data_IF_242404376273
#
_entry.id   IF_242404376273
#
_cell.length_a   1.000
_cell.length_b   1.000
_cell.length_c   1.000
_cell.angle_alpha   90.00
_cell.angle_beta   90.00
_cell.angle_gamma   90.00
#
_symmetry.space_group_name_H-M   'P 1'
#
loop_
_entity.id
_entity.type
_entity.pdbx_description
1 polymer ?
#
# COMPACT_ATOMS: atom_id res chain seq x y z
N UNK A 1 24.41 21.79 4.86
CA UNK A 1 25.08 20.01 5.48
C UNK A 1 23.50 20.03 4.59
N UNK A 2 23.61 19.76 3.46
CA UNK A 2 22.61 19.12 2.56
C UNK A 2 22.20 17.99 2.93
N UNK A 3 21.04 17.74 3.30
CA UNK A 3 20.19 16.71 3.54
C UNK A 3 19.92 16.01 2.24
N UNK A 4 20.96 15.32 1.60
CA UNK A 4 20.09 14.89 -0.05
C UNK A 4 18.98 13.66 0.58
N UNK A 5 18.12 13.76 0.05
CA UNK A 5 16.84 13.41 -0.19
C UNK A 5 16.91 12.12 -1.41
N UNK A 6 17.98 11.26 -0.51
CA UNK A 6 17.70 9.24 -1.09
C UNK A 6 16.25 8.69 -1.31
N UNK A 7 15.56 8.51 -2.61
CA UNK A 7 14.59 8.20 -2.51
C UNK A 7 14.39 6.64 -1.82
N UNK A 8 13.99 6.52 -0.94
CA UNK A 8 14.00 4.87 -0.11
C UNK A 8 13.43 3.94 -1.24
N UNK A 9 14.32 3.24 -1.16
CA UNK A 9 14.26 1.79 -2.44
C UNK A 9 12.81 1.09 -2.03
N UNK A 10 12.15 1.00 -0.87
CA UNK A 10 10.98 0.08 -0.24
C UNK A 10 9.62 1.54 -0.68
N UNK A 11 8.79 0.79 -1.23
CA UNK A 11 6.96 1.47 -0.29
C UNK A 11 6.98 0.80 0.89
N UNK A 12 6.41 2.10 1.51
CA UNK A 12 5.38 1.87 2.74
C UNK A 12 4.72 1.05 3.12
N UNK A 13 4.81 0.15 4.20
CA UNK A 13 3.46 -1.11 3.49
C UNK A 13 2.22 -0.91 4.01
N UNK A 14 1.56 -1.74 3.15
CA UNK A 14 -0.38 -1.61 2.97
C UNK A 14 -0.83 -0.91 4.27
N UNK A 15 -0.84 -1.13 5.79
CA UNK A 15 -1.71 -0.90 6.48
C UNK A 15 -0.98 0.83 6.64
N UNK A 16 -0.18 1.45 6.40
CA UNK A 16 0.60 2.84 6.72
C UNK A 16 -0.68 3.41 5.21
N UNK A 17 -0.02 2.76 4.58
CA UNK A 17 -0.82 3.16 2.82
C UNK A 17 -2.01 3.39 2.93
N UNK A 18 -3.04 2.63 3.47
CA UNK A 18 -4.37 2.85 4.16
C UNK A 18 -5.04 3.56 4.33
N UNK A 19 -4.15 4.28 5.69
CA UNK A 19 -4.35 5.03 6.73
C UNK A 19 -3.88 6.65 5.96
N UNK A 20 -2.45 6.88 5.20
CA UNK A 20 -2.56 7.86 4.29
C UNK A 20 -3.46 8.10 2.94
N UNK A 21 -3.63 7.33 2.44
CA UNK A 21 -4.97 7.22 1.69
C UNK A 21 -6.33 8.13 1.61
N UNK A 22 -6.78 7.26 3.10
CA UNK A 22 -7.78 7.19 3.87
C UNK A 22 -8.24 8.84 4.21
N UNK A 23 -7.08 9.42 4.91
CA UNK A 23 -6.19 11.10 5.49
C UNK A 23 -6.67 11.49 4.00
N UNK A 24 -5.81 11.37 3.35
CA UNK A 24 -5.70 12.36 1.98
C UNK A 24 -7.36 12.29 1.43
N UNK A 25 -8.40 11.99 1.32
CA UNK A 25 -9.48 11.58 0.82
C UNK A 25 -10.26 12.64 2.33
N UNK A 26 -9.97 12.85 3.44
CA UNK A 26 -11.01 13.41 4.81
C UNK A 26 -10.27 14.82 4.07
N UNK A 27 -9.30 14.88 3.78
CA UNK A 27 -8.69 16.35 4.22
C UNK A 27 -8.79 17.07 2.50
N UNK A 28 -9.02 16.24 1.51
CA UNK A 28 -9.64 16.66 0.25
C UNK A 28 -10.91 17.10 0.17
N UNK A 29 -11.84 16.82 1.26
CA UNK A 29 -13.04 17.00 1.55
C UNK A 29 -13.00 17.68 1.95
N UNK A 30 -12.46 18.61 3.29
CA UNK A 30 -12.63 19.53 4.32
C UNK A 30 -12.00 20.47 3.51
N UNK A 31 -10.47 20.49 2.84
CA UNK A 31 -9.65 21.64 2.18
C UNK A 31 -8.90 21.57 0.83
N UNK A 32 -9.53 21.25 0.24
CA UNK A 32 -9.23 20.85 -1.43
C UNK A 32 -7.81 20.92 -1.01
N UNK A 33 -7.25 20.02 -0.05
CA UNK A 33 -5.75 19.59 -0.08
C UNK A 33 -5.12 18.34 0.53
N UNK A 34 -4.32 18.03 -0.93
CA UNK A 34 -3.52 16.85 -1.34
C UNK A 34 -2.77 16.43 0.16
N UNK A 35 -2.96 17.40 1.41
CA UNK A 35 -1.74 16.82 2.76
C UNK A 35 -2.67 15.43 3.11
N UNK A 36 -1.74 14.38 3.40
CA UNK A 36 -1.92 13.40 4.76
C UNK A 36 -1.47 14.10 5.90
N UNK A 37 -1.78 13.34 6.49
CA UNK A 37 -1.52 13.95 8.54
C UNK A 37 -0.52 13.18 8.65
N UNK A 38 0.71 13.97 8.12
CA UNK A 38 2.14 13.67 8.81
C UNK A 38 2.49 13.15 9.99
N UNK A 39 2.07 13.90 10.99
CA UNK A 39 2.16 13.00 12.42
C UNK A 39 1.41 11.73 12.47
N UNK A 40 0.70 11.44 12.06
CA UNK A 40 -0.07 10.06 12.36
C UNK A 40 0.82 9.60 11.55
N UNK A 41 1.38 9.38 10.16
CA UNK A 41 2.19 8.44 9.78
C UNK A 41 3.70 8.64 10.29
N UNK A 42 3.69 9.76 10.92
CA UNK A 42 5.27 9.38 12.01
C UNK A 42 5.35 8.58 13.24
N UNK A 43 3.94 8.28 13.34
CA UNK A 43 3.31 8.16 14.86
C UNK A 43 3.46 6.29 14.45
N UNK A 44 2.84 5.76 13.48
CA UNK A 44 2.85 4.67 13.01
C UNK A 44 4.16 3.39 12.74
N UNK A 45 5.15 5.14 12.04
CA UNK A 45 6.33 4.43 11.68
C UNK A 45 6.83 4.22 13.43
N UNK A 46 7.16 5.11 14.48
CA UNK A 46 7.67 4.92 15.64
C UNK A 46 6.95 3.56 16.23
N UNK A 47 5.83 3.25 15.98
CA UNK A 47 4.99 1.78 16.62
C UNK A 47 6.10 0.85 15.85
N UNK A 48 6.40 1.01 14.87
CA UNK A 48 7.17 -0.53 13.83
C UNK A 48 8.31 -0.43 13.86
N UNK A 49 8.92 0.86 14.56
CA UNK A 49 10.40 0.77 15.13
C UNK A 49 10.42 -0.18 16.66
N UNK A 50 9.29 0.54 17.24
CA UNK A 50 8.90 0.00 18.47
C UNK A 50 9.21 -1.81 18.19
N UNK A 51 8.45 -2.06 17.76
CA UNK A 51 7.68 -3.62 17.61
C UNK A 51 9.41 -4.47 16.82
N UNK A 52 9.92 -3.64 16.32
CA UNK A 52 11.17 -4.14 15.32
C UNK A 52 12.38 -4.11 16.50
N UNK A 53 12.03 -3.40 17.47
CA UNK A 53 12.68 -3.09 18.54
C UNK A 53 14.12 -3.00 18.07
N UNK A 54 14.19 -1.77 16.92
CA UNK A 54 15.31 -1.16 16.33
C UNK A 54 15.17 0.66 17.35
N UNK A 55 16.67 0.36 17.65
CA UNK A 55 17.20 1.79 18.32
C UNK A 55 17.29 3.10 17.19
N UNK A 56 16.15 4.13 17.28
CA UNK A 56 16.47 4.98 15.88
C UNK A 56 16.54 6.42 16.89
N UNK A 57 17.62 7.16 16.51
CA UNK A 57 17.92 8.28 17.02
C UNK A 57 17.40 9.45 16.39
N UNK A 58 16.73 9.27 15.18
CA UNK A 58 15.47 10.53 14.42
C UNK A 58 13.66 9.68 13.95
N UNK A 59 13.74 8.12 14.50
CA UNK A 59 12.41 8.00 14.18
C UNK A 59 12.27 7.65 12.27
N UNK A 60 13.19 7.39 12.19
CA UNK A 60 13.37 7.15 10.70
C UNK A 60 12.39 5.51 10.20
N UNK A 61 12.09 5.85 9.31
CA UNK A 61 11.04 4.24 8.56
C UNK A 61 12.03 3.66 7.60
N UNK A 62 13.09 4.15 7.10
CA UNK A 62 14.42 3.60 6.61
C UNK A 62 15.66 3.06 7.72
N UNK A 63 15.15 3.40 8.94
CA UNK A 63 16.09 2.41 10.03
C UNK A 63 14.73 1.27 10.53
N UNK A 64 14.01 1.03 9.98
CA UNK A 64 12.89 0.02 10.20
C UNK A 64 13.29 -0.88 9.23
N UNK A 65 12.74 -0.53 7.95
CA UNK A 65 12.58 -0.87 6.43
C UNK A 65 14.44 -1.85 6.78
N UNK A 66 15.81 -1.28 6.96
CA UNK A 66 16.46 -1.58 6.91
C UNK A 66 16.82 -2.90 7.75
N UNK A 67 16.60 -2.68 8.90
CA UNK A 67 15.84 -3.74 9.91
C UNK A 67 15.91 -5.52 9.33
N UNK A 68 14.57 -4.74 8.32
CA UNK A 68 14.09 -6.38 8.22
C UNK A 68 14.39 -6.33 6.81
N UNK A 69 15.50 -6.08 5.86
CA UNK A 69 15.99 -5.79 4.94
C UNK A 69 16.80 -7.48 4.59
N UNK A 70 17.13 -8.62 5.61
CA UNK A 70 17.85 -9.68 5.85
C UNK A 70 16.14 -10.68 5.84
N UNK A 71 15.18 -10.22 6.50
CA UNK A 71 13.92 -11.44 6.16
C UNK A 71 13.39 -10.99 4.79
N UNK A 72 13.43 -9.68 4.55
CA UNK A 72 12.50 -9.46 2.74
C UNK A 72 13.76 -10.43 1.97
N UNK A 73 14.72 -10.58 2.03
CA UNK A 73 16.09 -10.83 0.91
C UNK A 73 15.59 -12.75 1.03
N UNK A 74 15.06 -12.84 2.21
CA UNK A 74 14.47 -14.39 2.18
C UNK A 74 13.05 -14.74 1.53
N UNK A 75 12.18 -13.52 2.30
CA UNK A 75 10.90 -13.95 1.26
C UNK A 75 10.67 -13.43 -0.35
N UNK A 76 11.57 -12.58 -0.55
CA UNK A 76 11.01 -11.81 -1.87
C UNK A 76 11.11 -13.34 -2.97
N UNK A 77 12.51 -13.93 -3.04
CA UNK A 77 12.59 -14.50 -4.29
C UNK A 77 11.51 -15.77 -4.12
N UNK A 78 10.67 -16.11 -3.26
CA UNK A 78 9.88 -16.88 -3.64
C UNK A 78 8.23 -16.36 -3.98
N UNK A 79 8.43 -15.46 -4.38
CA UNK A 79 7.14 -14.91 -5.45
C UNK A 79 7.87 -14.54 -6.95
N UNK A 80 7.05 -15.12 -7.86
CA UNK A 80 7.50 -15.37 -9.06
C UNK A 80 6.70 -14.72 -9.59
N UNK A 81 6.44 -13.54 -10.54
CA UNK A 81 5.99 -12.66 -11.75
C UNK A 81 5.60 -13.62 -13.18
N UNK A 82 4.32 -13.63 -13.04
CA UNK A 82 4.04 -14.61 -14.22
C UNK A 82 3.90 -13.65 -15.56
N UNK A 83 3.83 -14.11 -16.90
CA UNK A 83 3.68 -13.26 -18.09
C UNK A 83 2.36 -12.41 -18.05
N UNK A 84 2.22 -11.10 -18.26
CA UNK A 84 1.24 -10.04 -18.32
C UNK A 84 0.37 -9.83 -16.77
N UNK A 85 1.29 -10.50 -15.68
CA UNK A 85 0.42 -9.78 -14.54
C UNK A 85 0.53 -8.16 -14.15
N UNK A 86 -0.25 -7.44 -14.05
CA UNK A 86 -0.44 -6.59 -13.94
C UNK A 86 -0.75 -5.84 -12.64
N UNK A 87 -0.88 -7.17 -11.77
CA UNK A 87 -1.18 -6.40 -9.94
C UNK A 87 -1.10 -7.46 -9.01
N UNK A 88 -0.83 -7.24 -7.97
CA UNK A 88 -1.22 -8.09 -6.53
C UNK A 88 -2.47 -8.30 -5.66
N UNK A 89 -2.46 -8.74 -5.24
CA UNK A 89 -3.57 -8.61 -3.94
C UNK A 89 -2.79 -9.44 -2.80
N UNK A 90 -2.89 -8.68 -1.39
CA UNK A 90 -2.16 -9.44 -0.49
C UNK A 90 -3.31 -9.94 0.22
N UNK A 91 -2.43 -11.02 0.92
CA UNK A 91 -3.31 -11.55 2.33
C UNK A 91 -2.16 -11.64 3.26
N UNK A 92 -2.79 -11.48 4.39
CA UNK A 92 -1.68 -12.11 5.43
C UNK A 92 -3.19 -12.73 6.41
N UNK A 93 -2.81 -14.30 7.22
CA UNK A 93 -3.87 -14.64 8.17
C UNK A 93 -5.09 -15.48 7.13
N UNK A 94 -5.18 -14.85 5.93
CA UNK A 94 -6.42 -15.29 5.50
C UNK A 94 -7.10 -13.65 5.00
N UNK A 95 -6.82 -12.63 5.84
CA UNK A 95 -7.62 -11.35 5.42
C UNK A 95 -6.97 -10.46 4.35
N UNK A 96 -7.84 -10.30 3.69
CA UNK A 96 -7.39 -9.31 2.73
C UNK A 96 -6.44 -7.45 2.95
N UNK A 97 -5.34 -7.56 2.78
CA UNK A 97 -4.74 -6.28 3.28
C UNK A 97 -4.79 -5.03 2.10
N UNK A 98 -4.24 -5.25 0.92
CA UNK A 98 -4.28 -5.02 -0.26
C UNK A 98 -4.37 -4.81 -1.17
N UNK A 99 -4.48 -4.41 -2.10
CA UNK A 99 -4.20 -4.51 -4.01
C UNK A 99 -3.39 -3.26 -4.88
N UNK A 100 -2.84 -3.34 -5.71
CA UNK A 100 -1.60 -2.34 -6.39
C UNK A 100 -2.08 -3.30 -8.08
N UNK A 101 -2.67 -2.52 -8.98
CA UNK A 101 -2.76 -2.65 -10.17
C UNK A 101 -2.16 -2.02 -10.98
N UNK A 102 -1.53 -2.08 -11.70
CA UNK A 102 -0.89 -0.76 -13.18
C UNK A 102 -0.94 -1.94 -14.44
N UNK A 103 -1.83 -1.17 -15.36
CA UNK A 103 -2.58 -1.82 -16.63
C UNK A 103 -1.07 -2.11 -17.16
N UNK A 104 -0.15 -1.92 -17.19
CA UNK A 104 1.18 -2.32 -18.07
C UNK A 104 1.99 -3.30 -17.68
N UNK A 105 2.39 -4.40 -18.29
CA UNK A 105 2.75 -5.54 -17.26
C UNK A 105 4.55 -4.90 -17.28
N UNK A 106 4.90 -4.43 -18.27
CA UNK A 106 6.49 -3.83 -18.30
C UNK A 106 6.51 -2.81 -17.04
N UNK A 107 5.69 -2.05 -16.90
CA UNK A 107 5.58 -1.03 -15.79
C UNK A 107 5.53 -1.91 -14.64
N UNK A 108 4.43 -2.60 -14.39
CA UNK A 108 4.32 -3.34 -13.33
C UNK A 108 5.37 -4.19 -12.85
N UNK A 109 6.35 -5.05 -14.37
CA UNK A 109 7.42 -5.98 -13.73
C UNK A 109 8.32 -4.28 -13.10
N UNK A 110 8.95 -3.35 -13.40
CA UNK A 110 9.78 -2.24 -12.62
C UNK A 110 9.67 -2.43 -11.16
N UNK A 111 8.33 -2.38 -10.58
CA UNK A 111 7.62 -2.23 -9.03
C UNK A 111 7.32 -3.31 -8.40
N UNK A 112 7.25 -4.84 -8.88
CA UNK A 112 6.79 -5.95 -8.55
C UNK A 112 7.61 -6.50 -7.55
N UNK A 113 8.61 -6.40 -7.36
CA UNK A 113 9.86 -6.83 -6.15
C UNK A 113 10.00 -5.70 -4.88
N UNK A 114 9.58 -4.36 -5.45
CA UNK A 114 9.17 -3.21 -4.39
C UNK A 114 8.51 -3.46 -3.40
N UNK A 115 7.20 -4.10 -4.29
CA UNK A 115 5.92 -4.37 -4.19
C UNK A 115 5.92 -5.29 -2.84
N UNK A 116 6.18 -6.11 -3.51
CA UNK A 116 6.79 -7.96 -2.55
C UNK A 116 7.00 -7.52 -1.32
N UNK A 117 8.20 -6.62 -1.16
CA UNK A 117 9.05 -5.82 0.20
C UNK A 117 8.01 -5.57 0.81
N UNK A 118 7.49 -4.39 0.26
CA UNK A 118 6.25 -3.46 0.64
C UNK A 118 5.51 -4.50 1.94
N UNK A 119 4.71 -5.27 0.88
CA UNK A 119 4.00 -6.19 1.49
C UNK A 119 4.37 -7.40 2.28
N UNK A 120 5.73 -7.96 2.32
CA UNK A 120 6.33 -8.11 3.36
C UNK A 120 6.25 -8.08 5.02
N UNK A 121 6.40 -6.40 4.78
CA UNK A 121 6.82 -5.66 5.75
C UNK A 121 5.27 -5.84 6.79
N UNK A 122 4.28 -5.89 6.13
CA UNK A 122 3.01 -6.13 6.78
C UNK A 122 3.02 -7.74 7.01
N UNK A 123 2.96 -8.30 6.39
CA UNK A 123 3.22 -9.80 6.88
C UNK A 123 4.35 -10.69 8.15
N UNK A 124 5.38 -9.75 8.14
CA UNK A 124 6.12 -10.08 9.19
C UNK A 124 5.58 -9.02 11.14
N UNK A 125 5.31 -8.45 10.37
CA UNK A 125 4.17 -7.67 11.84
C UNK A 125 3.02 -8.19 12.18
N UNK A 126 2.30 -8.86 11.03
CA UNK A 126 0.99 -9.07 11.12
C UNK A 126 0.60 -10.72 11.33
N UNK A 127 2.14 -11.20 11.25
CA UNK A 127 1.58 -13.26 11.26
C UNK A 127 1.29 -13.42 12.36
N UNK A 128 0.09 -14.32 12.21
CA UNK A 128 0.16 -14.72 13.05
C UNK A 128 0.03 -16.57 12.89
N UNK A 129 0.01 -17.45 14.50
CA UNK A 129 -0.06 -18.61 14.03
C UNK A 129 -1.41 -19.45 13.49
N UNK A 130 -2.04 -18.92 13.46
CA UNK A 130 -3.73 -19.16 12.88
C UNK A 130 -3.81 -18.52 11.76
N UNK A 131 -3.81 -19.32 10.88
CA UNK A 131 -4.12 -19.12 9.35
C UNK A 131 -5.09 -19.57 9.33
N UNK A 132 -6.13 -18.80 8.48
CA UNK A 132 -7.55 -19.12 7.85
C UNK A 132 -7.24 -19.33 6.94
N UNK A 133 -7.94 -20.34 6.10
CA UNK A 133 -7.54 -21.45 4.70
C UNK A 133 -8.72 -19.97 3.59
N UNK A 134 -8.13 -19.75 2.87
CA UNK A 134 -9.35 -18.80 2.11
C UNK A 134 -9.54 -18.80 0.50
N UNK A 135 -9.96 -18.90 0.05
CA UNK A 135 -10.50 -19.49 -1.55
C UNK A 135 -10.10 -18.01 -2.27
N UNK A 136 -8.46 -17.70 -2.35
CA UNK A 136 -8.07 -16.15 -2.80
C UNK A 136 -8.61 -15.70 -3.90
N UNK A 137 -9.05 -16.70 -5.05
CA UNK A 137 -9.42 -16.12 -6.43
C UNK A 137 -11.10 -15.31 -5.73
N UNK A 138 -11.90 -15.95 -4.94
CA UNK A 138 -13.43 -15.61 -4.53
C UNK A 138 -12.91 -14.22 -3.67
N UNK A 139 -11.94 -14.09 -2.74
CA UNK A 139 -11.93 -12.86 -2.15
C UNK A 139 -11.40 -11.74 -2.57
N UNK A 140 -10.59 -11.88 -3.97
CA UNK A 140 -10.40 -10.78 -5.06
C UNK A 140 -11.87 -10.17 -6.12
N UNK A 141 -12.36 -11.37 -6.77
CA UNK A 141 -13.86 -11.30 -6.75
C UNK A 141 -14.44 -10.48 -6.00
N UNK A 142 -14.69 -10.95 -5.12
CA UNK A 142 -15.73 -9.92 -3.60
C UNK A 142 -14.67 -8.34 -3.42
N UNK A 143 -13.80 -8.77 -3.82
CA UNK A 143 -13.12 -6.94 -3.16
C UNK A 143 -13.48 -6.51 -4.45
N UNK A 144 -13.58 -6.59 -5.72
CA UNK A 144 -13.74 -5.76 -7.34
C UNK A 144 -15.76 -5.71 -6.90
N UNK A 145 -16.23 -6.64 -6.52
CA UNK A 145 -17.72 -6.20 -6.57
C UNK A 145 -18.06 -5.00 -5.37
N UNK A 146 -17.14 -5.18 -4.75
CA UNK A 146 -17.26 -3.52 -3.52
C UNK A 146 -16.63 -2.75 -3.93
N UNK A 147 -15.89 -2.55 -5.00
CA UNK A 147 -15.25 -1.64 -5.69
C UNK A 147 -16.25 -0.50 -6.04
N UNK A 148 -16.88 -1.85 -7.17
CA UNK A 148 -18.05 -1.40 -7.98
C UNK A 148 -19.26 -0.82 -7.57
N UNK A 149 -19.35 -0.73 -5.59
CA UNK A 149 -20.49 -0.61 -5.41
C UNK A 149 -19.73 0.39 -4.28
N UNK A 150 -18.32 0.91 -4.63
CA UNK A 150 -17.58 2.00 -3.41
C UNK A 150 -18.57 3.34 -3.77
N UNK A 151 -18.12 4.09 -2.74
CA UNK A 151 -18.06 5.74 -3.05
C UNK A 151 -16.81 6.42 -4.57
N UNK A 152 -16.92 6.88 -5.46
CA UNK A 152 -15.50 7.48 -5.76
C UNK A 152 -15.97 8.89 -6.26
N UNK A 153 -14.62 9.48 -5.90
CA UNK A 153 -15.04 11.08 -6.09
C UNK A 153 -14.06 11.42 -7.23
N UNK A 154 -13.96 12.09 -7.86
CA UNK A 154 -12.39 12.61 -9.09
C UNK A 154 -12.16 14.03 -8.20
N UNK A 155 -11.03 14.15 -8.24
CA UNK A 155 -9.84 15.35 -8.03
C UNK A 155 -8.98 15.35 -8.95
N UNK A 156 -8.87 17.08 -9.47
CA UNK A 156 -7.31 16.88 -9.81
C UNK A 156 -6.33 16.98 -9.43
N UNK A 157 -5.58 16.06 -10.12
CA UNK A 157 -4.45 15.63 -9.85
C UNK A 157 -3.24 16.64 -9.49
N UNK A 158 -2.37 16.71 -8.67
CA UNK A 158 -1.48 17.75 -8.62
C UNK A 158 -0.28 17.74 -9.84
N UNK A 159 -0.33 16.67 -11.26
CA UNK A 159 0.15 16.29 -12.43
C UNK A 159 -0.76 16.29 -13.16
N UNK A 160 -0.26 15.19 -14.20
CA UNK A 160 -1.48 15.20 -15.28
C UNK A 160 -1.89 14.02 -14.85
N UNK A 161 -3.60 14.13 -15.14
CA UNK A 161 -4.57 13.38 -15.10
C UNK A 161 -5.45 13.47 -13.65
N UNK A 162 -6.38 12.75 -13.73
CA UNK A 162 -7.35 12.81 -12.10
C UNK A 162 -6.87 11.74 -11.29
N UNK A 163 -7.00 12.23 -10.03
CA UNK A 163 -6.97 11.04 -9.03
C UNK A 163 -8.75 10.86 -8.46
N UNK A 164 -8.65 9.45 -8.45
CA UNK A 164 -10.08 9.32 -8.12
C UNK A 164 -9.74 8.80 -6.62
N UNK A 165 -10.74 9.11 -5.64
CA UNK A 165 -10.12 8.93 -4.62
C UNK A 165 -11.85 7.52 -4.43
N UNK A 166 -11.53 6.42 -3.60
CA UNK A 166 -12.55 5.06 -3.27
C UNK A 166 -12.61 5.03 -1.61
N UNK A 167 -13.75 5.33 -1.35
CA UNK A 167 -14.43 4.43 -0.06
C UNK A 167 -15.49 3.82 -0.23
N UNK A 168 -15.05 2.37 0.35
CA UNK A 168 -15.95 1.41 0.60
C UNK A 168 -16.34 0.86 2.33
N UNK A 169 -17.18 -0.15 2.18
CA UNK A 169 -17.15 -0.65 3.38
C UNK A 169 -15.70 -1.04 4.06
N UNK A 170 -15.00 -1.12 4.86
CA UNK A 170 -13.73 -1.39 5.07
C UNK A 170 -12.87 -1.24 4.15
N UNK A 171 -12.53 -0.71 3.00
CA UNK A 171 -11.73 -0.27 2.18
C UNK A 171 -11.50 1.33 1.73
N UNK A 172 -9.97 1.62 1.73
CA UNK A 172 -10.21 2.84 1.03
C UNK A 172 -8.94 2.50 0.21
N UNK A 173 -8.98 3.59 -1.01
CA UNK A 173 -8.00 3.16 -2.44
C UNK A 173 -8.36 4.76 -3.06
N UNK A 174 -7.68 4.22 -4.24
CA UNK A 174 -6.82 5.66 -5.15
C UNK A 174 -6.66 5.31 -6.35
N UNK A 175 -7.06 5.71 -7.29
CA UNK A 175 -6.66 5.61 -8.97
C UNK A 175 -6.66 6.99 -9.06
N UNK A 176 -5.12 6.87 -9.79
CA UNK A 176 -5.11 7.70 -11.22
C UNK A 176 -5.06 7.15 -12.70
N UNK A 177 -6.38 8.67 -13.01
CA UNK A 177 -6.91 8.22 -14.80
C UNK A 177 -6.27 9.11 -15.59
N UNK A 178 -6.15 8.75 -16.67
CA UNK A 178 -5.52 9.87 -17.57
C UNK A 178 -6.58 9.41 -18.92
N UNK A 179 -7.02 10.09 -19.33
CA UNK A 179 -8.22 10.01 -20.59
C UNK A 179 -8.72 9.22 -20.99
N UNK A 180 -9.83 8.94 -19.52
CA UNK A 180 -10.17 7.34 -19.33
C UNK A 180 -9.75 6.49 -19.06
N UNK A 181 -8.56 6.11 -19.18
CA UNK A 181 -7.68 4.93 -18.78
C UNK A 181 -6.92 4.97 -17.27
N UNK A 182 -7.16 3.43 -17.02
CA UNK A 182 -6.82 3.45 -15.46
C UNK A 182 -5.37 3.30 -15.69
N UNK A 183 -4.52 4.52 -14.78
CA UNK A 183 -3.09 4.28 -14.58
C UNK A 183 -2.16 3.55 -14.17
N UNK A 184 -3.07 3.69 -12.66
CA UNK A 184 -2.79 2.79 -10.99
C UNK A 184 -3.98 3.23 -10.46
N UNK A 185 -4.34 1.46 -10.16
CA UNK A 185 -5.15 1.23 -8.13
C UNK A 185 -4.52 0.98 -7.49
N UNK A 186 -4.99 1.60 -6.17
CA UNK A 186 -4.30 1.11 -4.90
C UNK A 186 -5.35 1.01 -3.86
N UNK A 187 -5.76 0.04 -3.68
CA UNK A 187 -7.02 -0.37 -2.64
C UNK A 187 -6.81 -0.76 -1.60
N UNK A 188 -6.67 -0.27 -0.24
CA UNK A 188 -6.41 -0.97 1.21
C UNK A 188 -7.36 -1.55 1.98
N UNK A 189 -7.65 -2.34 2.86
CA UNK A 189 -8.26 -2.75 4.23
C UNK A 189 -7.97 -2.02 4.86
N UNK A 190 -8.91 -1.23 5.85
CA UNK A 190 -9.51 -0.82 7.20
C UNK A 190 -9.88 -1.32 7.97
N UNK A 191 -9.62 -2.73 7.93
CA UNK A 191 -10.05 -3.95 8.84
C UNK A 191 -8.00 -4.35 8.89
N UNK A 192 -7.67 -5.02 10.37
CA UNK A 192 -6.76 -5.64 10.64
C UNK A 192 -7.11 -7.16 11.34
#
# INVERSE_FOLDING_TARGET
MDKHFSPSMDFIPPDIRSRKVASVYENLKRSERYTSDQQRVWNDVFFRLNFAKVESDSINFEDYVRSQNKMMEEITPNFKKHKDTTGIAGFINGNFIGCDIIPQPEIFGHIFERLIRSYSLDALYFQNKDVQAVEYKEQVEKLFSRLDDSKQEIFPSPGVGDSVRISGENISGSALIYRIAVIHLAVFSLKR
#
